data_IF_245102772830
#
_entry.id   IF_245102772830
#
_cell.length_a   1.000
_cell.length_b   1.000
_cell.length_c   1.000
_cell.angle_alpha   90.00
_cell.angle_beta   90.00
_cell.angle_gamma   90.00
#
_symmetry.space_group_name_H-M   'P 1'
#
loop_
_entity.id
_entity.type
_entity.pdbx_description
1 polymer ?
#
# COMPACT_ATOMS: atom_id res chain seq x y z
N UNK A 1 -27.61 -7.91 -13.39
CA UNK A 1 -28.54 -8.51 -12.50
C UNK A 1 -29.43 -9.57 -12.74
N UNK A 2 -29.09 -10.76 -12.03
CA UNK A 2 -29.10 -12.29 -12.09
C UNK A 2 -30.65 -12.56 -11.24
N UNK A 3 -31.91 -12.55 -12.15
CA UNK A 3 -33.27 -12.46 -11.75
C UNK A 3 -32.93 -13.58 -11.16
N UNK A 4 -33.42 -13.91 -9.86
CA UNK A 4 -33.68 -14.88 -8.98
C UNK A 4 -34.94 -15.59 -9.34
N UNK A 5 -35.29 -16.09 -9.63
CA UNK A 5 -36.13 -16.72 -9.72
C UNK A 5 -37.19 -16.86 -8.43
N UNK A 6 -38.61 -16.64 -8.05
CA UNK A 6 -39.22 -16.84 -7.40
C UNK A 6 -39.51 -18.18 -6.95
N UNK A 7 -39.31 -18.98 -5.94
CA UNK A 7 -39.49 -20.30 -6.00
C UNK A 7 -40.89 -20.71 -6.12
N UNK A 8 -41.20 -21.61 -6.75
CA UNK A 8 -42.76 -22.24 -6.88
C UNK A 8 -43.68 -22.66 -5.25
N UNK A 9 -44.92 -22.48 -5.15
CA UNK A 9 -45.88 -23.01 -4.41
C UNK A 9 -45.01 -23.27 -3.22
N UNK A 10 -45.78 -22.36 -2.52
CA UNK A 10 -46.24 -22.84 -0.83
C UNK A 10 -47.49 -23.84 -0.78
N UNK A 11 -46.35 -24.93 -1.04
CA UNK A 11 -47.38 -26.73 -0.07
C UNK A 11 -46.75 -26.24 0.74
N UNK A 12 -48.30 -26.29 2.33
CA UNK A 12 -48.48 -26.65 3.83
C UNK A 12 -47.94 -25.74 4.94
N UNK A 13 -49.53 -24.87 4.42
CA UNK A 13 -49.38 -24.08 6.20
C UNK A 13 -50.02 -24.70 6.67
N UNK A 14 -49.19 -26.31 7.11
CA UNK A 14 -49.46 -27.01 7.95
C UNK A 14 -48.91 -28.39 8.27
N UNK A 15 -47.31 -28.59 7.45
CA UNK A 15 -46.57 -29.47 8.28
C UNK A 15 -46.54 -29.64 9.02
N UNK A 16 -46.50 -30.77 9.94
CA UNK A 16 -46.37 -31.38 11.34
C UNK A 16 -44.61 -31.26 11.28
N UNK A 17 -44.04 -30.53 11.75
CA UNK A 17 -42.52 -30.79 11.89
C UNK A 17 -41.93 -31.85 13.00
N UNK A 18 -41.21 -32.58 12.46
CA UNK A 18 -40.52 -33.51 13.25
C UNK A 18 -39.33 -33.42 13.40
N UNK A 19 -38.20 -34.03 14.36
CA UNK A 19 -36.41 -33.48 14.25
C UNK A 19 -35.81 -34.31 12.78
N UNK A 20 -36.83 -35.67 12.45
CA UNK A 20 -35.88 -36.19 11.36
C UNK A 20 -37.05 -35.23 9.78
N UNK A 21 -38.03 -34.95 9.71
CA UNK A 21 -38.49 -34.04 9.07
C UNK A 21 -37.77 -32.81 8.41
N UNK A 22 -37.39 -32.54 9.71
CA UNK A 22 -36.85 -30.78 9.57
C UNK A 22 -35.12 -31.14 9.23
N UNK A 23 -34.61 -32.24 9.59
CA UNK A 23 -32.99 -32.46 9.14
C UNK A 23 -33.03 -32.93 7.67
N UNK A 24 -33.98 -33.98 7.01
CA UNK A 24 -34.38 -34.11 5.52
C UNK A 24 -34.68 -33.25 5.01
N UNK A 25 -34.93 -31.99 5.46
CA UNK A 25 -35.87 -30.67 4.61
C UNK A 25 -34.30 -30.21 4.28
N UNK A 26 -33.50 -29.35 5.52
CA UNK A 26 -32.19 -28.96 5.85
C UNK A 26 -31.35 -29.79 4.48
N UNK A 27 -30.72 -31.38 4.60
CA UNK A 27 -30.52 -31.44 3.27
C UNK A 27 -31.21 -31.38 2.30
N UNK A 28 -32.13 -31.53 1.84
CA UNK A 28 -32.72 -31.50 0.68
C UNK A 28 -32.32 -29.95 0.28
N UNK A 29 -32.87 -29.02 0.75
CA UNK A 29 -32.35 -27.42 0.39
C UNK A 29 -30.46 -27.62 0.30
N UNK A 30 -30.11 -28.09 1.22
CA UNK A 30 -28.62 -27.85 0.89
C UNK A 30 -27.99 -28.08 -0.61
N UNK A 31 -28.64 -29.69 -0.58
CA UNK A 31 -28.29 -30.49 -1.82
C UNK A 31 -29.05 -29.55 -3.25
N UNK A 32 -29.92 -29.01 -3.03
CA UNK A 32 -30.46 -27.81 -3.98
C UNK A 32 -30.00 -26.64 -4.49
N UNK A 33 -28.73 -26.37 -3.92
CA UNK A 33 -27.67 -24.90 -3.41
C UNK A 33 -28.70 -23.74 -3.14
N UNK A 34 -29.65 -24.23 -2.22
CA UNK A 34 -30.39 -23.34 -1.53
C UNK A 34 -30.10 -22.20 -0.64
N UNK A 35 -29.95 -21.31 -0.29
CA UNK A 35 -29.45 -20.37 0.62
C UNK A 35 -29.55 -20.96 2.23
N UNK A 36 -29.01 -21.29 3.16
CA UNK A 36 -29.11 -21.82 4.36
C UNK A 36 -29.01 -20.29 5.71
N UNK A 37 -28.30 -19.67 5.45
CA UNK A 37 -28.08 -18.71 6.22
C UNK A 37 -29.34 -18.33 6.98
N UNK A 38 -28.99 -17.44 8.18
CA UNK A 38 -30.60 -17.62 9.57
C UNK A 38 -31.16 -16.29 8.43
N UNK A 39 -30.75 -15.10 7.86
CA UNK A 39 -31.70 -14.55 7.66
C UNK A 39 -32.40 -14.42 6.16
N UNK A 40 -32.18 -15.32 5.43
CA UNK A 40 -32.62 -15.42 4.37
C UNK A 40 -34.03 -16.60 4.83
N UNK A 41 -33.43 -17.55 5.98
CA UNK A 41 -34.28 -18.26 6.26
C UNK A 41 -36.01 -17.69 7.24
N UNK A 42 -35.22 -16.29 8.09
CA UNK A 42 -36.30 -15.43 8.61
C UNK A 42 -37.23 -14.58 7.53
N UNK A 43 -36.59 -14.56 6.23
CA UNK A 43 -37.13 -14.04 5.26
C UNK A 43 -38.37 -14.11 4.59
N UNK A 44 -38.22 -15.78 4.49
CA UNK A 44 -38.71 -16.50 3.34
C UNK A 44 -38.89 -17.63 3.75
N UNK A 45 -38.87 -18.24 5.17
CA UNK A 45 -38.56 -19.60 5.74
C UNK A 45 -39.03 -19.60 6.80
N UNK A 46 -40.23 -18.94 7.78
CA UNK A 46 -40.08 -18.92 9.16
C UNK A 46 -40.42 -19.77 9.91
N UNK A 47 -41.50 -20.91 9.34
CA UNK A 47 -41.88 -21.71 9.79
C UNK A 47 -40.84 -23.34 10.26
N UNK A 48 -39.78 -23.21 9.46
CA UNK A 48 -38.38 -24.41 8.66
C UNK A 48 -37.51 -23.46 10.34
N UNK A 49 -37.47 -22.02 9.96
CA UNK A 49 -36.51 -21.97 11.03
C UNK A 49 -37.01 -21.84 12.73
N UNK A 50 -38.28 -21.54 12.53
CA UNK A 50 -39.16 -22.08 14.00
C UNK A 50 -38.91 -23.52 14.05
N UNK A 51 -38.82 -24.39 13.57
CA UNK A 51 -39.06 -25.40 14.18
C UNK A 51 -37.35 -26.17 14.40
N UNK A 52 -36.45 -25.52 13.60
CA UNK A 52 -35.14 -25.42 13.63
C UNK A 52 -34.41 -25.12 15.51
N UNK A 53 -34.87 -23.99 15.75
CA UNK A 53 -35.13 -23.31 16.78
C UNK A 53 -35.48 -24.26 18.08
N UNK A 54 -37.13 -24.63 17.88
CA UNK A 54 -37.55 -25.26 18.83
C UNK A 54 -36.99 -26.71 19.50
N UNK A 55 -36.35 -27.49 17.85
CA UNK A 55 -35.96 -28.69 18.64
C UNK A 55 -34.50 -28.97 18.66
N UNK A 56 -33.61 -27.78 18.09
CA UNK A 56 -32.02 -27.63 18.17
C UNK A 56 -31.57 -26.81 18.92
N UNK A 57 -32.83 -25.81 19.53
CA UNK A 57 -32.42 -24.15 20.52
C UNK A 57 -31.76 -23.16 19.58
N UNK A 58 -31.21 -23.60 18.19
CA UNK A 58 -31.05 -22.59 17.70
C UNK A 58 -30.61 -23.11 16.15
N UNK A 59 -30.87 -22.18 14.86
CA UNK A 59 -31.02 -22.33 13.17
C UNK A 59 -29.47 -22.85 13.33
N UNK A 60 -28.10 -22.84 13.58
CA UNK A 60 -27.12 -22.80 13.46
C UNK A 60 -26.97 -24.82 13.67
N UNK A 61 -27.19 -24.84 15.06
CA UNK A 61 -27.46 -26.26 15.50
C UNK A 61 -28.20 -27.22 14.88
N UNK A 62 -29.33 -26.62 14.23
CA UNK A 62 -29.90 -27.60 13.41
C UNK A 62 -29.55 -28.16 11.98
N UNK A 63 -28.68 -27.00 11.44
CA UNK A 63 -28.01 -27.01 10.47
C UNK A 63 -26.82 -28.09 10.40
N UNK A 64 -25.73 -27.69 11.35
CA UNK A 64 -25.06 -28.76 12.05
C UNK A 64 -25.34 -30.20 12.23
N UNK A 65 -26.43 -30.13 13.07
CA UNK A 65 -27.53 -31.64 13.22
C UNK A 65 -27.73 -32.07 11.54
N UNK A 66 -27.72 -31.81 10.69
CA UNK A 66 -28.05 -31.86 9.42
C UNK A 66 -26.83 -32.73 8.84
N UNK A 67 -25.90 -32.28 9.49
CA UNK A 67 -24.19 -32.70 8.80
C UNK A 67 -23.61 -31.77 8.07
N UNK A 68 -24.31 -30.35 8.38
CA UNK A 68 -23.86 -29.13 7.27
C UNK A 68 -23.32 -27.94 8.09
N UNK A 69 -21.82 -27.68 7.64
CA UNK A 69 -21.09 -27.01 8.63
C UNK A 69 -21.65 -25.76 8.07
N UNK A 70 -22.19 -25.26 9.63
CA UNK A 70 -22.94 -23.72 9.27
C UNK A 70 -21.92 -22.31 9.01
N UNK A 71 -20.86 -22.89 9.29
CA UNK A 71 -19.91 -21.54 8.86
C UNK A 71 -19.96 -21.56 7.02
N UNK A 72 -20.02 -21.83 6.85
CA UNK A 72 -19.73 -22.58 4.79
C UNK A 72 -20.84 -21.50 4.51
N UNK A 73 -21.91 -21.83 5.00
CA UNK A 73 -23.49 -21.46 4.30
C UNK A 73 -24.03 -20.02 5.10
N UNK A 74 -23.47 -19.56 5.99
CA UNK A 74 -23.66 -18.46 6.72
C UNK A 74 -23.27 -17.48 5.86
N UNK A 75 -24.11 -16.37 5.54
CA UNK A 75 -23.64 -15.56 4.51
C UNK A 75 -22.63 -14.43 5.09
N UNK A 76 -22.77 -14.34 6.63
CA UNK A 76 -21.80 -13.24 7.15
C UNK A 76 -21.32 -13.85 8.51
N UNK A 77 -19.83 -14.00 8.27
CA UNK A 77 -18.80 -14.90 9.03
C UNK A 77 -18.73 -14.08 10.37
N UNK A 78 -19.04 -14.97 11.44
CA UNK A 78 -18.99 -13.92 12.78
C UNK A 78 -17.40 -14.11 12.49
N UNK A 79 -17.13 -12.60 13.41
CA UNK A 79 -15.02 -12.43 13.85
C UNK A 79 -15.40 -13.14 15.04
N UNK A 80 -14.29 -12.83 15.72
CA UNK A 80 -14.05 -13.23 16.97
C UNK A 80 -12.02 -13.07 16.82
N UNK A 81 -11.98 -12.12 18.07
CA UNK A 81 -10.63 -12.09 17.83
C UNK A 81 -9.37 -13.63 17.76
N UNK A 82 -10.52 -14.35 18.47
CA UNK A 82 -9.36 -15.98 18.95
C UNK A 82 -9.59 -16.47 17.15
N UNK A 83 -11.18 -15.93 15.67
CA UNK A 83 -10.73 -16.52 14.59
C UNK A 83 -9.79 -16.61 13.80
N UNK A 84 -9.53 -14.81 14.14
CA UNK A 84 -8.85 -14.23 13.47
C UNK A 84 -7.44 -14.41 13.60
N UNK A 85 -7.01 -14.64 14.93
CA UNK A 85 -5.62 -15.00 14.92
C UNK A 85 -5.20 -16.47 14.41
N UNK A 86 -6.32 -17.55 14.72
CA UNK A 86 -6.27 -19.01 14.21
C UNK A 86 -5.83 -18.87 12.83
N UNK A 87 -6.65 -17.94 11.88
CA UNK A 87 -6.69 -17.73 10.59
C UNK A 87 -5.90 -17.18 10.03
N UNK A 88 -4.81 -16.18 10.96
CA UNK A 88 -3.67 -15.38 10.32
C UNK A 88 -2.74 -16.46 10.63
N UNK A 89 -2.56 -17.40 12.07
CA UNK A 89 -1.46 -18.72 11.88
C UNK A 89 -1.25 -19.39 11.01
N UNK A 90 -2.64 -19.94 10.34
CA UNK A 90 -2.86 -21.04 9.02
C UNK A 90 -2.55 -19.97 8.05
N UNK A 91 -2.64 -19.33 7.41
CA UNK A 91 -2.03 -18.71 6.50
C UNK A 91 -0.57 -18.02 6.52
N UNK A 92 0.00 -17.93 7.36
CA UNK A 92 1.18 -18.22 7.96
C UNK A 92 2.06 -19.57 7.63
N UNK A 93 1.01 -20.54 8.05
CA UNK A 93 1.88 -22.10 8.13
C UNK A 93 1.78 -22.33 6.59
N UNK A 94 0.73 -21.98 5.98
CA UNK A 94 0.86 -22.20 4.50
C UNK A 94 1.69 -21.22 3.57
N UNK A 95 2.49 -20.22 3.87
CA UNK A 95 3.06 -19.56 3.65
C UNK A 95 2.53 -18.57 2.46
N UNK A 96 1.72 -18.15 3.30
CA UNK A 96 0.82 -16.97 2.36
C UNK A 96 1.66 -15.51 2.95
N UNK A 97 1.45 -14.79 1.66
CA UNK A 97 1.91 -12.96 1.70
C UNK A 97 0.47 -12.56 2.64
N UNK A 98 0.75 -12.32 4.16
CA UNK A 98 0.66 -11.50 4.77
C UNK A 98 0.04 -10.28 4.98
N UNK A 99 0.61 -9.54 3.77
CA UNK A 99 0.78 -8.22 4.00
C UNK A 99 -0.48 -7.87 3.34
N UNK A 100 -0.77 -6.75 4.18
CA UNK A 100 -2.31 -5.98 3.86
C UNK A 100 -2.81 -5.97 2.87
N UNK A 101 -2.16 -5.44 1.75
CA UNK A 101 -2.20 -5.59 0.40
C UNK A 101 -2.46 -6.85 -0.40
N UNK A 102 -1.73 -7.85 0.30
CA UNK A 102 -2.29 -9.16 -0.26
C UNK A 102 -3.03 -9.78 0.20
N UNK A 103 -4.23 -9.72 1.38
CA UNK A 103 -4.64 -10.08 1.57
C UNK A 103 -6.28 -9.58 1.28
N UNK A 104 -6.00 -7.92 1.30
CA UNK A 104 -6.98 -7.20 0.83
C UNK A 104 -7.59 -7.75 -0.71
N UNK A 105 -6.85 -8.54 -1.81
CA UNK A 105 -6.83 -8.16 -2.47
C UNK A 105 -7.39 -9.93 -3.33
N UNK A 106 -7.37 -10.54 -2.04
CA UNK A 106 -7.67 -12.25 -1.72
C UNK A 106 -9.30 -12.17 -0.96
N UNK A 107 -9.89 -13.28 -1.25
CA UNK A 107 -10.91 -14.05 -0.31
C UNK A 107 -10.44 -13.75 0.81
N UNK A 108 -9.75 -13.51 1.88
CA UNK A 108 -9.70 -12.65 3.18
C UNK A 108 -9.57 -11.24 3.21
N UNK A 109 -10.39 -11.11 2.59
CA UNK A 109 -10.31 -9.25 2.77
C UNK A 109 -11.07 -9.01 4.23
N UNK A 110 -12.16 -9.63 4.17
CA UNK A 110 -13.32 -9.66 5.00
C UNK A 110 -12.46 -9.67 6.22
N UNK A 111 -11.69 -10.56 6.59
CA UNK A 111 -11.39 -11.06 7.93
C UNK A 111 -10.30 -9.38 8.28
N UNK A 112 -9.61 -9.28 7.11
CA UNK A 112 -8.88 -8.15 7.25
C UNK A 112 -9.62 -6.65 7.76
N UNK A 113 -10.86 -6.75 7.10
CA UNK A 113 -11.46 -5.18 7.62
C UNK A 113 -12.24 -5.73 8.48
N UNK A 114 -12.61 -6.80 9.32
CA UNK A 114 -12.66 -7.39 10.67
C UNK A 114 -11.51 -6.63 11.57
N UNK A 115 -10.30 -6.98 10.96
CA UNK A 115 -9.26 -7.53 12.09
C UNK A 115 -9.02 -5.46 12.18
N UNK A 116 -9.05 -4.39 11.81
CA UNK A 116 -8.67 -3.22 11.26
C UNK A 116 -9.90 -2.60 12.12
N UNK A 117 -10.87 -2.86 12.79
CA UNK A 117 -11.94 -2.33 13.34
C UNK A 117 -11.24 -2.10 14.92
N UNK A 118 -11.59 -0.89 16.01
CA UNK A 118 -11.50 -0.79 17.11
C UNK A 118 -11.97 -2.31 18.26
N UNK A 119 -13.39 -2.42 17.90
CA UNK A 119 -14.01 -3.51 18.49
C UNK A 119 -13.04 -5.23 18.87
N UNK A 120 -11.84 -5.18 17.26
CA UNK A 120 -10.88 -6.51 17.21
C UNK A 120 -9.53 -5.88 17.75
N UNK A 121 -8.87 -5.72 16.72
CA UNK A 121 -7.40 -5.43 17.34
C UNK A 121 -7.29 -3.44 16.74
N UNK A 122 -8.18 -3.10 15.87
CA UNK A 122 -7.90 -1.48 15.51
C UNK A 122 -6.56 -1.42 14.05
N UNK A 123 -6.04 -2.21 14.24
CA UNK A 123 -5.02 -2.39 13.30
C UNK A 123 -4.57 -3.54 12.58
N UNK A 124 -4.07 -3.98 11.63
CA UNK A 124 -3.39 -4.98 10.97
C UNK A 124 -2.02 -5.68 11.90
N UNK A 125 -1.45 -4.49 12.33
CA UNK A 125 -0.35 -4.51 13.14
C UNK A 125 -0.51 -5.16 14.62
N UNK A 126 -1.46 -4.97 14.73
CA UNK A 126 -2.21 -5.49 16.01
C UNK A 126 -2.83 -6.78 15.96
N UNK A 127 -3.20 -7.40 15.04
CA UNK A 127 -3.54 -8.43 14.73
C UNK A 127 -2.81 -9.51 14.49
N UNK A 128 -1.85 -9.41 13.98
CA UNK A 128 -0.40 -10.01 13.73
C UNK A 128 0.45 -10.33 14.67
N UNK A 129 0.48 -9.18 16.01
CA UNK A 129 1.61 -9.45 16.80
C UNK A 129 0.36 -10.39 17.52
N UNK A 130 -0.92 -10.23 17.86
CA UNK A 130 -1.71 -10.77 19.04
C UNK A 130 -1.65 -12.53 18.02
N UNK A 131 -1.52 -12.63 16.76
CA UNK A 131 -0.98 -14.07 15.76
C UNK A 131 0.39 -14.89 16.74
N UNK A 132 1.22 -13.63 17.57
CA UNK A 132 2.68 -13.65 17.77
C UNK A 132 3.70 -13.74 16.44
N UNK A 133 3.23 -13.30 15.50
CA UNK A 133 4.15 -12.54 14.13
C UNK A 133 4.61 -11.30 14.10
N UNK A 134 5.98 -11.01 14.31
CA UNK A 134 6.36 -9.87 14.10
C UNK A 134 5.83 -8.93 12.94
N UNK A 135 5.06 -8.25 12.86
CA UNK A 135 5.33 -7.00 11.50
C UNK A 135 6.04 -6.38 11.15
N UNK A 136 6.97 -6.41 11.29
CA UNK A 136 8.55 -6.59 10.67
C UNK A 136 8.88 -7.47 9.84
N UNK A 137 8.54 -8.68 9.97
CA UNK A 137 8.97 -9.53 8.47
C UNK A 137 7.81 -9.59 7.71
N UNK A 138 6.55 -9.31 8.38
CA UNK A 138 5.68 -9.18 6.83
C UNK A 138 5.09 -8.06 6.49
N UNK A 139 5.52 -7.05 7.28
CA UNK A 139 5.47 -5.38 6.26
C UNK A 139 6.81 -5.35 5.63
N UNK A 140 6.84 -5.73 4.09
CA UNK A 140 7.66 -5.31 2.80
C UNK A 140 8.28 -4.18 2.86
N UNK A 141 7.25 -3.39 4.06
CA UNK A 141 7.78 -2.09 3.45
C UNK A 141 8.17 -1.41 5.26
N UNK A 142 9.70 -1.46 4.89
CA UNK A 142 10.12 -0.54 6.37
C UNK A 142 9.37 0.83 6.58
N UNK A 143 8.89 0.99 7.43
CA UNK A 143 8.47 2.51 7.67
C UNK A 143 9.40 3.15 7.67
N UNK A 144 9.75 4.09 6.89
CA UNK A 144 11.54 4.93 7.09
C UNK A 144 10.91 6.21 8.07
N UNK A 145 11.61 6.46 9.24
CA UNK A 145 11.33 7.81 9.91
C UNK A 145 12.70 8.47 9.63
N UNK A 146 12.28 9.55 9.80
CA UNK A 146 13.76 10.38 9.39
C UNK A 146 14.69 9.59 10.03
N UNK A 147 15.01 9.56 11.13
CA UNK A 147 16.24 9.09 11.76
C UNK A 147 16.48 7.55 11.50
N UNK A 148 15.73 6.97 10.87
CA UNK A 148 15.77 5.39 10.27
C UNK A 148 16.32 5.41 8.81
N UNK A 149 15.99 6.26 8.45
CA UNK A 149 16.22 7.08 7.08
C UNK A 149 18.18 7.59 7.01
N UNK A 150 18.30 8.24 7.78
CA UNK A 150 19.23 9.25 7.91
C UNK A 150 21.00 8.13 8.35
N UNK A 151 20.25 6.96 9.53
CA UNK A 151 20.90 5.97 9.86
C UNK A 151 21.56 5.03 8.56
N UNK A 152 20.38 4.58 7.93
CA UNK A 152 20.43 3.90 6.59
C UNK A 152 21.68 4.36 6.10
N UNK A 153 21.84 5.70 5.27
CA UNK A 153 22.32 6.70 4.54
C UNK A 153 23.54 6.52 4.95
N UNK A 154 24.06 5.96 6.09
CA UNK A 154 24.84 6.47 6.95
C UNK A 154 25.66 5.17 6.79
N UNK A 155 25.05 3.97 7.31
CA UNK A 155 25.48 2.67 7.04
C UNK A 155 26.02 2.22 5.22
N UNK A 156 24.81 2.51 4.26
CA UNK A 156 24.79 2.67 3.55
C UNK A 156 26.64 3.18 2.49
N UNK A 157 26.38 4.58 3.44
CA UNK A 157 28.01 5.03 2.74
C UNK A 157 29.06 4.47 3.49
N UNK A 158 29.07 3.71 4.57
CA UNK A 158 30.18 3.10 5.57
C UNK A 158 30.56 1.66 4.77
N UNK A 159 29.35 1.37 4.10
CA UNK A 159 29.23 -0.12 3.49
C UNK A 159 29.77 0.17 1.75
N UNK A 160 30.44 1.55 1.21
CA UNK A 160 31.13 1.89 -0.10
C UNK A 160 29.76 1.95 -0.78
N UNK A 161 28.94 1.55 -0.85
CA UNK A 161 27.50 1.63 -1.51
C UNK A 161 27.57 2.78 -2.31
N UNK A 162 27.01 3.10 -4.00
CA UNK A 162 26.54 3.96 -4.78
C UNK A 162 25.55 4.72 -4.68
N UNK A 163 25.97 5.71 -3.30
CA UNK A 163 24.49 6.96 -3.23
C UNK A 163 24.14 7.53 -3.96
N UNK A 164 24.15 7.26 -5.36
CA UNK A 164 24.18 8.09 -6.86
C UNK A 164 22.28 7.57 -6.95
N UNK A 165 22.08 8.91 -6.89
CA UNK A 165 20.06 8.84 -7.05
C UNK A 165 19.97 7.90 -8.04
N UNK A 166 20.27 7.63 -9.02
CA UNK A 166 19.92 6.72 -9.96
C UNK A 166 19.87 5.24 -9.15
N UNK A 167 21.59 5.05 -8.84
CA UNK A 167 21.28 3.65 -8.58
C UNK A 167 20.46 3.35 -7.14
N UNK A 168 20.45 4.55 -6.64
CA UNK A 168 19.44 4.26 -4.97
C UNK A 168 17.50 4.46 -5.44
N UNK A 169 17.32 4.92 -6.68
CA UNK A 169 16.53 4.25 -7.70
C UNK A 169 15.82 2.95 -7.44
N UNK A 170 16.83 2.61 -8.35
CA UNK A 170 16.98 0.94 -8.42
C UNK A 170 17.26 -0.35 -7.74
N UNK A 171 17.92 0.05 -6.80
CA UNK A 171 18.11 -0.68 -5.51
C UNK A 171 17.80 -0.62 -4.53
N UNK A 172 16.83 0.41 -3.91
CA UNK A 172 16.48 0.92 -2.70
C UNK A 172 15.75 1.78 -2.61
N UNK A 173 14.62 1.63 -4.09
CA UNK A 173 13.36 2.39 -4.36
C UNK A 173 12.92 3.29 -3.15
N UNK A 174 12.30 2.47 -2.37
CA UNK A 174 11.29 2.13 -1.05
C UNK A 174 12.43 3.86 -0.32
N UNK A 175 13.76 3.55 0.23
CA UNK A 175 14.17 4.27 1.17
C UNK A 175 14.29 5.69 0.04
N UNK A 176 14.60 5.82 -0.97
CA UNK A 176 15.46 7.10 -1.92
C UNK A 176 13.76 7.76 -1.94
N UNK A 177 12.38 7.14 -2.21
CA UNK A 177 11.18 7.86 -2.87
C UNK A 177 10.57 8.73 -1.31
N UNK A 178 11.38 7.63 0.18
CA UNK A 178 10.46 8.26 1.67
C UNK A 178 11.58 9.48 1.99
N UNK A 179 13.09 9.19 1.35
CA UNK A 179 13.70 10.32 1.82
C UNK A 179 13.27 11.39 0.85
N UNK A 180 13.37 11.68 -0.37
CA UNK A 180 12.60 12.88 -1.16
C UNK A 180 11.17 13.02 -0.68
N UNK A 181 10.54 12.69 0.07
CA UNK A 181 9.24 13.22 0.34
C UNK A 181 9.40 13.68 1.77
N UNK A 182 10.17 13.27 2.45
CA UNK A 182 10.51 14.08 3.89
C UNK A 182 11.77 15.06 4.11
N UNK A 183 12.86 15.03 3.04
CA UNK A 183 13.40 16.02 3.35
C UNK A 183 13.93 16.91 1.73
N UNK A 184 12.74 16.54 0.90
CA UNK A 184 12.14 17.41 -0.20
C UNK A 184 13.59 16.89 -1.39
N UNK A 185 14.43 15.97 -1.19
CA UNK A 185 15.29 15.72 -2.44
C UNK A 185 15.98 14.57 -1.56
N UNK A 186 16.57 13.48 -2.74
CA UNK A 186 17.58 12.69 -1.96
C UNK A 186 18.99 13.55 -1.99
N UNK A 187 19.86 14.52 -2.26
CA UNK A 187 20.59 14.93 -2.07
C UNK A 187 20.40 15.63 -0.49
N UNK A 188 19.25 16.20 -0.31
CA UNK A 188 19.04 16.80 0.54
C UNK A 188 19.19 15.67 2.04
N UNK A 189 18.73 14.75 2.23
CA UNK A 189 18.30 13.69 2.75
C UNK A 189 20.56 12.93 2.93
N UNK A 190 20.98 12.73 1.91
CA UNK A 190 22.42 12.42 2.22
C UNK A 190 23.24 13.90 2.58
N UNK A 191 22.97 15.21 2.17
CA UNK A 191 23.60 16.31 3.21
C UNK A 191 22.99 16.56 4.47
N UNK A 192 21.90 15.76 4.97
CA UNK A 192 21.67 15.85 6.24
C UNK A 192 21.97 14.71 6.94
N UNK A 193 22.45 13.84 6.38
CA UNK A 193 23.22 12.60 7.23
C UNK A 193 24.65 12.55 7.34
N UNK A 194 25.06 14.02 7.00
CA UNK A 194 26.44 14.55 6.95
C UNK A 194 27.34 13.89 6.00
N UNK A 195 26.97 14.07 5.06
CA UNK A 195 27.46 13.62 4.07
C UNK A 195 27.43 14.76 2.35
N UNK A 196 29.12 14.69 1.68
CA UNK A 196 28.59 15.50 0.86
C UNK A 196 28.14 14.97 -0.21
N UNK A 197 27.08 15.57 -0.53
CA UNK A 197 26.14 15.09 -2.02
C UNK A 197 26.65 15.81 -3.11
N UNK A 198 27.72 17.08 -3.28
CA UNK A 198 28.22 17.23 -4.42
C UNK A 198 29.38 16.26 -5.21
N UNK A 199 29.73 15.59 -3.88
CA UNK A 199 30.95 14.44 -4.32
C UNK A 199 30.32 13.21 -4.81
N UNK A 200 28.95 12.95 -4.13
CA UNK A 200 28.35 11.48 -4.39
C UNK A 200 27.34 11.08 -5.68
N UNK A 201 27.14 13.14 -6.72
CA UNK A 201 26.36 12.65 -7.34
C UNK A 201 27.22 12.84 -8.83
N UNK A 202 26.93 11.89 -9.61
CA UNK A 202 26.98 11.43 -10.80
C UNK A 202 27.18 12.64 -11.73
N UNK A 203 25.99 13.28 -11.62
CA UNK A 203 25.22 14.32 -12.51
C UNK A 203 25.46 15.65 -11.97
N UNK A 204 26.08 16.92 -12.53
CA UNK A 204 26.10 18.00 -12.58
C UNK A 204 24.87 18.82 -12.37
N UNK A 205 23.83 19.06 -10.87
CA UNK A 205 23.11 20.00 -10.57
C UNK A 205 23.60 21.53 -11.05
N UNK A 206 22.32 21.87 -11.09
CA UNK A 206 22.42 23.64 -11.80
C UNK A 206 21.63 24.57 -10.90
N UNK A 207 21.88 25.24 -10.41
CA UNK A 207 21.26 26.78 -9.82
C UNK A 207 21.65 28.22 -10.77
N UNK A 208 20.51 29.36 -10.76
CA UNK A 208 20.76 29.96 -11.54
C UNK A 208 21.89 30.72 -10.82
N UNK A 209 22.45 30.61 -9.79
CA UNK A 209 23.61 31.27 -9.46
C UNK A 209 24.71 30.59 -9.38
N UNK A 210 24.79 29.15 -9.88
CA UNK A 210 26.06 28.42 -10.44
C UNK A 210 26.07 28.96 -11.54
N UNK A 211 25.08 29.35 -12.75
CA UNK A 211 25.26 29.57 -13.86
C UNK A 211 25.44 30.97 -14.03
N UNK A 212 25.20 31.94 -13.19
CA UNK A 212 25.77 32.94 -13.20
C UNK A 212 27.35 33.12 -12.71
N UNK A 213 27.31 32.47 -12.08
CA UNK A 213 29.19 32.16 -11.39
C UNK A 213 29.97 31.80 -12.62
N UNK A 214 29.40 30.91 -13.41
CA UNK A 214 30.56 30.36 -14.34
C UNK A 214 30.28 31.14 -15.76
N UNK A 215 29.24 31.92 -15.95
CA UNK A 215 29.32 32.65 -16.92
C UNK A 215 30.01 34.27 -17.00
N UNK A 216 30.30 34.35 -16.04
CA UNK A 216 31.25 35.31 -14.82
C UNK A 216 33.17 35.04 -15.18
N UNK A 217 33.26 33.72 -14.92
CA UNK A 217 34.16 33.03 -14.75
C UNK A 217 34.38 32.75 -16.46
N UNK A 218 33.59 32.43 -17.28
CA UNK A 218 34.13 32.34 -18.39
C UNK A 218 34.24 33.44 -19.38
N UNK A 219 33.92 34.81 -18.87
CA UNK A 219 34.40 36.33 -18.97
C UNK A 219 35.57 37.12 -18.95
N UNK A 220 35.79 36.45 -17.38
CA UNK A 220 37.15 36.58 -16.47
C UNK A 220 38.32 35.85 -17.65
N UNK A 221 38.25 34.75 -17.86
CA UNK A 221 38.62 34.12 -18.75
C UNK A 221 39.23 34.32 -20.02
N UNK A 222 38.52 35.34 -20.49
CA UNK A 222 38.40 35.75 -21.61
C UNK A 222 37.17 35.18 -23.11
N UNK A 223 36.98 33.95 -22.69
CA UNK A 223 36.12 33.54 -23.71
C UNK A 223 35.15 34.49 -24.10
N UNK A 224 34.96 34.26 -25.51
CA UNK A 224 33.72 35.18 -26.28
C UNK A 224 32.00 34.18 -25.44
N UNK A 225 31.36 35.10 -24.76
CA UNK A 225 30.17 34.73 -24.64
C UNK A 225 28.88 34.11 -25.82
N UNK A 226 29.77 34.36 -26.88
CA UNK A 226 28.74 34.05 -28.05
C UNK A 226 27.93 32.63 -27.76
N UNK A 227 26.91 32.28 -28.66
CA UNK A 227 25.94 31.29 -27.69
C UNK A 227 26.58 30.09 -28.25
N UNK A 228 27.00 30.49 -29.80
CA UNK A 228 28.01 29.00 -30.81
C UNK A 228 29.55 28.56 -29.70
N UNK A 229 29.73 29.27 -29.26
CA UNK A 229 31.39 29.23 -28.79
C UNK A 229 30.46 28.80 -27.23
N UNK A 230 30.00 29.03 -26.78
CA UNK A 230 29.74 28.28 -25.18
C UNK A 230 29.14 27.06 -25.78
N UNK A 231 27.97 27.14 -26.34
CA UNK A 231 27.42 25.51 -26.70
C UNK A 231 28.69 24.32 -27.33
N UNK A 232 29.71 25.31 -27.36
CA UNK A 232 30.46 24.11 -27.67
C UNK A 232 31.78 23.87 -26.60
N UNK A 233 32.35 24.97 -25.83
CA UNK A 233 32.84 25.09 -25.19
C UNK A 233 32.36 23.73 -23.57
N UNK A 234 31.14 24.82 -23.65
CA UNK A 234 30.18 24.47 -22.19
C UNK A 234 29.10 23.79 -22.55
N UNK A 235 28.65 22.86 -23.22
CA UNK A 235 27.77 22.35 -23.69
C UNK A 235 26.35 22.24 -22.47
N UNK A 236 27.06 21.89 -21.53
CA UNK A 236 26.15 21.72 -20.10
C UNK A 236 25.67 22.74 -19.97
N UNK A 237 26.73 23.33 -19.51
CA UNK A 237 26.23 24.86 -19.44
C UNK A 237 25.12 25.92 -19.59
N UNK A 238 25.25 25.50 -21.07
CA UNK A 238 24.60 26.24 -22.26
C UNK A 238 23.29 25.43 -21.58
N UNK A 239 22.98 24.71 -22.17
CA UNK A 239 21.73 23.78 -21.86
C UNK A 239 21.11 24.10 -20.38
N UNK A 240 21.77 23.97 -19.63
CA UNK A 240 21.25 24.70 -18.61
C UNK A 240 20.61 26.20 -18.28
N UNK A 241 21.42 27.09 -18.75
CA UNK A 241 20.87 28.40 -18.89
C UNK A 241 19.67 28.37 -19.54
N UNK A 242 19.46 27.99 -20.88
CA UNK A 242 18.66 27.84 -21.85
C UNK A 242 17.27 27.09 -21.20
N UNK A 243 16.91 26.51 -20.01
CA UNK A 243 15.95 25.64 -19.64
C UNK A 243 15.00 27.12 -18.68
N UNK A 244 13.52 26.90 -19.06
CA UNK A 244 12.77 28.05 -18.49
C UNK A 244 12.85 28.33 -17.27
N UNK A 245 12.95 26.77 -16.58
CA UNK A 245 13.07 27.33 -15.21
C UNK A 245 14.23 27.91 -14.69
N UNK A 246 15.42 28.39 -15.32
CA UNK A 246 16.45 28.97 -14.92
C UNK A 246 16.13 30.24 -15.76
N UNK A 247 16.78 30.60 -17.02
CA UNK A 247 16.79 31.57 -17.71
C UNK A 247 15.78 32.25 -18.80
N UNK A 248 15.54 30.76 -19.22
CA UNK A 248 14.76 30.66 -20.68
C UNK A 248 15.71 30.99 -21.59
N UNK A 249 16.62 31.31 -21.86
CA UNK A 249 17.81 31.57 -22.86
C UNK A 249 19.18 31.51 -22.37
N UNK A 250 19.71 31.64 -23.74
CA UNK A 250 21.32 31.97 -23.34
C UNK A 250 21.43 33.86 -22.76
N UNK A 251 21.06 34.05 -23.56
CA UNK A 251 20.69 35.69 -23.79
C UNK A 251 20.58 36.44 -22.24
N UNK A 252 19.06 36.30 -21.60
CA UNK A 252 19.02 36.62 -20.79
C UNK A 252 19.75 35.95 -19.48
N UNK A 253 20.39 34.74 -19.39
CA UNK A 253 21.66 34.45 -18.48
C UNK A 253 22.46 34.91 -18.80
N UNK A 254 23.25 35.56 -19.89
CA UNK A 254 24.75 36.47 -20.00
C UNK A 254 23.73 37.72 -19.51
N UNK A 255 22.58 38.59 -19.63
CA UNK A 255 22.27 39.77 -19.38
C UNK A 255 22.18 39.87 -17.69
N UNK A 256 21.81 38.61 -17.07
CA UNK A 256 21.86 38.42 -15.83
C UNK A 256 23.01 38.37 -15.12
N UNK A 257 23.93 37.86 -15.76
CA UNK A 257 25.33 37.68 -15.48
C UNK A 257 26.04 38.95 -15.51
N UNK A 258 25.97 39.42 -16.40
CA UNK A 258 26.93 41.02 -16.48
C UNK A 258 26.39 42.09 -16.19
N UNK A 259 24.51 41.98 -16.02
CA UNK A 259 23.86 43.25 -15.88
C UNK A 259 24.00 43.79 -14.41
N UNK A 260 23.98 42.53 -13.50
CA UNK A 260 24.38 42.89 -11.65
C UNK A 260 25.54 43.16 -11.19
N UNK A 261 26.65 43.16 -12.35
CA UNK A 261 28.26 43.84 -11.99
C UNK A 261 28.16 45.27 -12.07
N UNK A 262 27.53 45.63 -13.38
CA UNK A 262 26.80 47.45 -12.80
C UNK A 262 26.34 47.93 -12.31
N UNK A 263 25.76 47.46 -11.36
CA UNK A 263 25.08 47.95 -10.43
C UNK A 263 25.95 47.90 -9.15
N UNK A 264 27.13 47.31 -8.87
CA UNK A 264 28.25 47.17 -7.70
C UNK A 264 28.99 48.03 -8.00
N UNK A 265 29.37 48.75 -8.45
CA UNK A 265 30.66 49.58 -8.57
C UNK A 265 29.69 51.39 -9.41
#
# INVERSE_FOLDING_TARGET
MKTIEAPAEAEGKNREWSEEILLQEIRAWHRRGRPLYSHYMRQHYQELLAAGIRYFGSWEKAVEAAGISYSEVRRYQRWSKKHIVERIRALHAQGADLSFRALMLSPYAPMVYAAIRPVYFGSWKNALLAAGLAPADIYRYRSWKEADILREIRRLHAEGEDLSSKHMDERANSLIATARRRFGSWGAAVERAGLDYAKIRKRKRWTQAEIVNQIRALRERGVPLTSTEVRNREPSLFAAACKRRFFGSWREAVQAAVGEAAKRD
#
